data_IF_252712849476
#
_entry.id   IF_252712849476
#
_cell.length_a   1.000
_cell.length_b   1.000
_cell.length_c   1.000
_cell.angle_alpha   90.00
_cell.angle_beta   90.00
_cell.angle_gamma   90.00
#
_symmetry.space_group_name_H-M   'P 1'
#
loop_
_entity.id
_entity.type
_entity.pdbx_description
1 polymer ?
#
# COMPACT_ATOMS: atom_id res chain seq x y z
N UNK A 1 0.61 16.25 1.35
CA UNK A 1 0.70 14.79 1.37
C UNK A 1 0.28 14.93 3.14
N UNK A 2 -1.16 13.61 3.26
CA UNK A 2 -1.67 13.73 4.70
C UNK A 2 -0.60 12.86 5.72
N UNK A 3 -0.73 13.08 7.18
CA UNK A 3 0.43 12.61 7.75
C UNK A 3 -0.03 11.21 8.49
N UNK A 4 1.09 10.50 8.20
CA UNK A 4 1.35 9.25 9.09
C UNK A 4 1.29 9.49 10.52
N UNK A 5 0.37 9.91 11.02
CA UNK A 5 -0.13 9.31 12.37
C UNK A 5 -0.07 7.84 12.93
N UNK A 6 0.95 8.00 13.19
CA UNK A 6 0.71 6.26 14.23
C UNK A 6 0.70 6.39 16.13
N UNK A 7 -0.27 5.56 15.52
CA UNK A 7 -1.44 5.43 17.18
C UNK A 7 -0.76 3.88 17.42
N UNK A 8 -0.86 4.75 19.30
CA UNK A 8 -0.12 3.49 19.74
C UNK A 8 -1.68 2.36 20.46
N UNK A 9 -0.85 0.76 20.44
CA UNK A 9 -1.12 0.20 21.48
C UNK A 9 -2.51 -0.43 22.13
N UNK A 10 -3.46 -0.35 21.02
CA UNK A 10 -4.88 -1.36 21.14
C UNK A 10 -5.01 -2.13 19.91
N UNK A 11 -5.59 -3.09 19.76
CA UNK A 11 -6.22 -3.78 18.87
C UNK A 11 -6.46 -3.26 17.41
N UNK A 12 -5.70 -3.32 16.51
CA UNK A 12 -5.95 -3.00 15.22
C UNK A 12 -6.94 -3.26 14.35
N UNK A 13 -7.83 -2.70 13.90
CA UNK A 13 -9.20 -3.60 13.13
C UNK A 13 -8.96 -2.04 11.65
N UNK A 14 -7.73 -2.48 11.18
CA UNK A 14 -7.49 -1.95 9.76
C UNK A 14 -8.47 -2.22 8.88
N UNK A 15 -9.13 -1.23 8.00
CA UNK A 15 -9.65 -1.48 6.96
C UNK A 15 -9.47 -1.11 5.53
N UNK A 16 -9.46 -2.32 4.87
CA UNK A 16 -8.39 -2.26 3.49
C UNK A 16 -9.88 -1.84 2.39
N UNK A 17 -9.10 -0.36 2.13
CA UNK A 17 -9.44 0.60 1.21
C UNK A 17 -9.20 0.31 -0.18
N UNK A 18 -10.06 -0.36 -1.12
CA UNK A 18 -10.50 -0.57 -2.38
C UNK A 18 -10.98 0.42 -3.47
N UNK A 19 -10.37 0.96 -4.29
CA UNK A 19 -11.03 1.90 -5.67
C UNK A 19 -12.80 1.42 -5.57
N UNK A 20 -13.24 2.02 -6.34
CA UNK A 20 -14.53 2.22 -7.19
C UNK A 20 -14.76 0.37 -8.07
N UNK A 21 -13.71 -0.17 -9.08
CA UNK A 21 -13.71 -1.10 -9.45
C UNK A 21 -13.21 -2.20 -8.96
N UNK A 22 -12.91 -1.97 -7.49
CA UNK A 22 -12.80 -3.23 -6.51
C UNK A 22 -11.63 -3.33 -6.30
N UNK A 23 -10.35 -2.87 -7.11
CA UNK A 23 -8.56 -3.46 -6.92
C UNK A 23 -8.25 -2.27 -6.04
N UNK A 24 -7.10 -2.72 -5.44
CA UNK A 24 -6.04 -1.62 -4.50
C UNK A 24 -5.58 -0.38 -5.27
N UNK A 25 -6.02 0.57 -4.36
CA UNK A 25 -5.44 1.66 -5.00
C UNK A 25 -4.01 1.75 -4.66
N UNK A 26 -2.91 1.11 -3.44
CA UNK A 26 -1.58 0.96 -4.00
C UNK A 26 -1.58 -0.16 -3.78
N UNK A 27 -0.18 -0.74 -4.04
CA UNK A 27 -0.36 -1.87 -4.43
C UNK A 27 0.76 -2.47 -3.00
N UNK A 28 1.67 -1.13 -2.59
CA UNK A 28 2.75 -1.48 -1.61
C UNK A 28 2.74 0.02 -0.98
N UNK A 29 2.79 0.42 0.60
CA UNK A 29 1.72 -0.73 1.14
C UNK A 29 0.44 -0.88 1.02
N UNK A 30 0.01 -1.88 1.33
CA UNK A 30 -1.68 -1.61 0.82
C UNK A 30 -2.14 -0.87 1.74
N UNK A 31 -3.30 0.33 0.48
CA UNK A 31 -3.93 1.04 1.27
C UNK A 31 -5.11 0.69 2.42
N UNK A 32 -4.76 0.77 3.61
CA UNK A 32 -4.86 0.36 4.91
C UNK A 32 -5.51 2.09 5.41
N UNK A 33 -6.59 1.95 6.57
CA UNK A 33 -7.37 2.64 6.67
C UNK A 33 -7.58 2.37 8.59
N UNK A 34 -7.27 3.43 9.47
CA UNK A 34 -8.10 2.76 10.80
C UNK A 34 -9.35 2.99 10.42
N UNK A 35 -9.89 2.14 11.38
CA UNK A 35 -11.12 2.11 11.84
C UNK A 35 -11.93 3.01 11.59
N UNK A 36 -11.79 3.92 12.78
CA UNK A 36 -12.08 5.13 12.80
C UNK A 36 -12.72 6.00 11.53
N UNK A 37 -11.57 6.17 10.72
CA UNK A 37 -11.64 6.91 9.70
C UNK A 37 -12.97 5.75 8.15
N UNK A 38 -12.93 4.57 8.20
CA UNK A 38 -13.38 3.90 7.94
C UNK A 38 -14.95 3.99 8.27
N UNK A 39 -15.11 3.80 9.63
CA UNK A 39 -16.66 3.89 10.20
C UNK A 39 -16.85 5.79 9.42
N UNK A 40 -16.53 6.85 9.70
CA UNK A 40 -16.30 8.43 9.39
C UNK A 40 -16.57 8.19 7.78
N UNK A 41 -16.20 7.40 7.20
CA UNK A 41 -16.49 6.83 5.32
C UNK A 41 -17.41 6.27 5.51
N UNK A 42 -18.19 5.17 5.84
CA UNK A 42 -19.36 4.60 6.05
C UNK A 42 -20.71 5.69 6.41
N UNK A 43 -20.25 6.32 7.32
CA UNK A 43 -21.94 7.35 8.08
C UNK A 43 -21.75 8.46 7.09
N UNK A 44 -20.78 8.84 6.05
CA UNK A 44 -20.91 10.21 5.11
C UNK A 44 -21.44 9.47 3.94
N UNK A 45 -21.57 8.12 3.78
CA UNK A 45 -22.09 7.35 2.33
C UNK A 45 -21.03 7.81 1.58
N UNK A 46 -19.79 7.80 1.52
CA UNK A 46 -18.59 7.72 0.71
C UNK A 46 -17.99 6.42 0.01
N UNK A 47 -18.24 5.38 0.73
CA UNK A 47 -18.05 4.23 0.80
C UNK A 47 -18.79 2.98 0.78
N UNK A 48 -18.83 1.77 -0.05
CA UNK A 48 -19.58 0.70 0.11
C UNK A 48 -18.67 -0.41 1.10
N UNK A 49 -19.44 -0.50 2.14
CA UNK A 49 -18.82 -2.08 3.20
C UNK A 49 -19.04 -3.38 2.22
N UNK A 50 -17.82 -3.72 2.30
CA UNK A 50 -18.05 -5.22 1.36
C UNK A 50 -17.70 -6.42 2.51
N UNK A 51 -16.92 -6.26 3.90
CA UNK A 51 -16.62 -7.32 4.87
C UNK A 51 -16.65 -6.24 6.19
N UNK A 52 -16.78 -7.37 7.17
CA UNK A 52 -16.88 -6.27 8.27
C UNK A 52 -16.39 -7.50 9.00
N UNK A 53 -15.58 -6.94 10.23
CA UNK A 53 -15.10 -7.46 11.53
C UNK A 53 -16.56 -7.88 12.55
N UNK A 54 -16.33 -9.05 13.15
CA UNK A 54 -17.07 -9.54 13.79
C UNK A 54 -17.34 -8.70 14.94
N UNK A 55 -16.36 -7.17 15.55
CA UNK A 55 -16.43 -6.59 16.52
C UNK A 55 -17.50 -5.26 16.02
N UNK A 56 -18.74 -4.87 16.73
CA UNK A 56 -19.52 -3.97 16.85
C UNK A 56 -18.94 -2.52 17.71
N UNK A 57 -19.73 -1.22 17.20
CA UNK A 57 -19.30 -0.18 17.68
C UNK A 57 -20.74 0.51 18.01
N UNK A 58 -20.82 1.32 18.80
CA UNK A 58 -22.53 1.91 19.33
C UNK A 58 -21.97 3.15 19.66
N UNK A 59 -23.06 4.02 19.56
CA UNK A 59 -23.71 5.11 20.05
C UNK A 59 -24.78 5.14 20.88
N UNK A 60 -25.07 5.81 21.18
CA UNK A 60 -26.33 6.22 22.32
C UNK A 60 -27.60 5.68 21.50
N UNK A 61 -27.47 5.77 20.17
CA UNK A 61 -28.70 5.40 19.01
C UNK A 61 -28.79 4.68 17.90
N UNK A 62 -27.11 4.21 17.66
CA UNK A 62 -26.76 3.64 16.78
C UNK A 62 -26.10 2.46 17.01
N UNK A 63 -26.09 1.24 16.21
CA UNK A 63 -24.65 0.36 16.28
C UNK A 63 -24.44 -0.16 15.19
N UNK A 64 -22.97 -0.30 14.89
CA UNK A 64 -22.75 -1.09 13.31
C UNK A 64 -21.54 -1.72 13.58
N UNK A 65 -21.11 -2.47 12.84
CA UNK A 65 -19.98 -3.87 12.97
C UNK A 65 -19.29 -2.84 12.24
N UNK A 66 -17.57 -3.07 12.80
CA UNK A 66 -16.45 -2.47 12.00
C UNK A 66 -16.31 -2.69 10.54
N UNK A 67 -16.15 -2.15 9.87
CA UNK A 67 -15.38 -2.31 8.68
C UNK A 67 -14.37 -2.81 8.32
N UNK A 68 -14.32 -4.11 7.57
CA UNK A 68 -12.76 -4.90 7.57
C UNK A 68 -12.38 -4.56 5.76
N UNK A 69 -13.48 -4.63 4.87
CA UNK A 69 -13.04 -4.00 3.69
C UNK A 69 -14.14 -2.97 3.06
N UNK A 70 -13.63 -2.11 2.45
CA UNK A 70 -14.70 -0.78 2.35
C UNK A 70 -13.95 -0.44 0.58
N UNK A 71 -14.95 -0.20 -0.35
CA UNK A 71 -14.62 -0.09 -1.80
C UNK A 71 -15.42 1.98 -1.62
N UNK A 72 -14.50 2.64 -2.35
CA UNK A 72 -14.75 3.71 -2.81
C UNK A 72 -16.16 3.76 -3.74
N UNK A 73 -16.92 4.44 -3.80
CA UNK A 73 -18.21 4.67 -4.31
C UNK A 73 -16.98 5.85 -5.87
N UNK A 74 -16.80 6.89 -5.60
CA UNK A 74 -15.91 7.75 -7.24
C UNK A 74 -14.43 6.87 -7.02
N UNK A 75 -14.41 7.07 -7.94
CA UNK A 75 -13.03 6.04 -9.06
C UNK A 75 -11.92 7.54 -9.06
N UNK A 76 -11.09 6.79 -8.11
CA UNK A 76 -10.08 7.70 -7.81
C UNK A 76 -8.91 7.20 -8.78
N UNK A 77 -8.33 8.16 -10.29
CA UNK A 77 -7.30 7.40 -11.13
C UNK A 77 -5.74 7.36 -10.39
N UNK A 78 -5.65 6.30 -10.76
CA UNK A 78 -4.06 5.72 -10.38
C UNK A 78 -2.98 5.94 -11.39
N UNK A 79 -1.88 6.04 -11.03
CA UNK A 79 -0.97 5.69 -12.44
C UNK A 79 -0.71 3.87 -12.28
N UNK A 80 -1.10 3.67 -13.36
CA UNK A 80 -0.49 2.50 -13.73
C UNK A 80 0.78 1.97 -13.99
N UNK A 81 1.61 2.77 -13.92
CA UNK A 81 3.46 2.81 -14.04
C UNK A 81 3.91 3.18 -12.67
N UNK A 82 4.62 1.74 -12.00
CA UNK A 82 5.38 2.17 -10.31
C UNK A 82 5.86 3.70 -10.99
N UNK A 83 6.38 3.91 -10.12
CA UNK A 83 7.38 5.23 -9.93
C UNK A 83 8.87 4.47 -9.83
N UNK A 84 10.09 5.24 -10.49
CA UNK A 84 11.21 4.50 -10.72
C UNK A 84 12.03 4.65 -9.24
N UNK A 85 12.26 4.59 -8.26
CA UNK A 85 12.57 4.51 -6.77
C UNK A 85 12.84 3.36 -6.36
N UNK A 86 13.78 3.46 -5.49
CA UNK A 86 14.83 2.63 -4.45
C UNK A 86 14.06 1.46 -4.55
N UNK A 87 12.82 1.70 -3.38
CA UNK A 87 11.86 0.92 -2.87
C UNK A 87 11.37 -0.08 -3.86
N UNK A 88 11.04 0.67 -4.86
CA UNK A 88 9.88 -0.20 -6.55
C UNK A 88 11.21 -1.36 -7.11
N UNK A 89 12.32 -0.74 -7.19
CA UNK A 89 13.19 -1.77 -7.70
C UNK A 89 13.41 -2.58 -6.45
N UNK A 90 13.67 -2.49 -5.39
CA UNK A 90 13.57 -3.68 -4.81
C UNK A 90 12.42 -4.67 -4.50
N UNK A 91 11.33 -3.97 -4.22
CA UNK A 91 10.10 -4.84 -4.59
C UNK A 91 9.66 -5.92 -5.76
N UNK A 92 10.16 -4.92 -6.86
CA UNK A 92 10.41 -5.83 -8.12
C UNK A 92 11.57 -7.39 -7.84
N UNK A 93 12.49 -7.22 -7.65
CA UNK A 93 13.44 -7.35 -7.07
C UNK A 93 13.68 -8.89 -6.09
N UNK A 94 12.08 -8.82 -5.20
CA UNK A 94 11.75 -9.61 -4.08
C UNK A 94 12.57 -9.02 -3.01
N UNK A 95 13.38 -7.66 -2.56
CA UNK A 95 14.66 -7.50 -1.94
C UNK A 95 15.72 -8.64 -1.78
N UNK A 96 16.17 -8.98 -2.92
CA UNK A 96 16.95 -10.23 -3.24
C UNK A 96 18.32 -9.45 -4.23
N UNK A 97 19.14 -9.61 -4.31
CA UNK A 97 20.67 -9.38 -5.01
C UNK A 97 20.74 -10.14 -6.05
N UNK A 98 20.40 -9.55 -7.39
CA UNK A 98 20.28 -10.35 -8.89
C UNK A 98 21.14 -10.42 -8.97
N UNK A 99 22.40 -10.45 -8.51
CA UNK A 99 23.67 -11.37 -8.58
C UNK A 99 23.62 -12.61 -8.42
N UNK A 100 23.89 -12.73 -6.32
CA UNK A 100 23.56 -14.16 -5.64
C UNK A 100 22.96 -14.67 -5.47
N UNK A 101 21.41 -14.25 -5.93
CA UNK A 101 20.27 -14.33 -5.34
C UNK A 101 19.78 -14.82 -3.84
N UNK A 102 20.51 -13.89 -2.89
CA UNK A 102 20.53 -13.67 -1.30
C UNK A 102 19.95 -12.50 -1.25
N UNK A 103 18.36 -13.13 -0.08
CA UNK A 103 17.75 -11.83 0.20
C UNK A 103 18.66 -11.02 1.08
N UNK A 104 18.14 -10.03 1.47
CA UNK A 104 18.85 -8.97 2.10
C UNK A 104 18.04 -7.92 2.92
N UNK A 105 18.26 -7.34 3.88
CA UNK A 105 17.13 -5.96 4.48
C UNK A 105 17.45 -5.14 3.26
N UNK A 106 16.33 -3.92 3.02
CA UNK A 106 16.33 -3.08 1.93
C UNK A 106 17.81 -2.49 2.40
N UNK A 107 18.31 -1.83 3.56
CA UNK A 107 19.38 -1.35 3.87
C UNK A 107 20.45 -1.43 3.49
N UNK A 108 20.81 -2.93 3.10
CA UNK A 108 22.03 -3.69 2.74
C UNK A 108 22.32 -3.91 1.47
N UNK A 109 21.08 -3.52 0.75
CA UNK A 109 20.81 -3.37 -0.57
C UNK A 109 21.26 -2.51 -1.15
N UNK A 110 22.32 -2.39 -2.72
CA UNK A 110 22.52 -1.10 -3.40
C UNK A 110 21.63 -1.10 -4.82
N UNK A 111 22.05 -0.26 -5.26
CA UNK A 111 21.26 -0.29 -6.88
C UNK A 111 22.70 -0.25 -7.74
N UNK A 112 22.79 -1.02 -8.99
CA UNK A 112 23.60 -1.31 -9.74
C UNK A 112 23.20 -1.21 -11.07
N UNK A 113 24.19 -1.17 -11.83
CA UNK A 113 23.39 -0.51 -13.23
C UNK A 113 24.17 -2.00 -14.10
N UNK A 114 23.74 -3.06 -14.74
CA UNK A 114 23.71 -3.83 -15.38
C UNK A 114 24.69 -3.93 -16.66
N UNK A 115 24.44 -3.15 -17.44
CA UNK A 115 25.03 -2.31 -18.16
C UNK A 115 25.97 -0.70 -17.42
N UNK A 116 26.80 -0.55 -16.98
CA UNK A 116 27.79 0.13 -16.63
C UNK A 116 27.75 1.47 -17.22
N UNK A 117 27.30 2.66 -16.69
CA UNK A 117 27.08 4.34 -17.11
C UNK A 117 28.09 4.36 -18.13
N UNK A 118 29.26 4.04 -17.55
CA UNK A 118 30.77 4.30 -18.47
C UNK A 118 30.50 3.65 -20.07
N UNK A 119 29.37 2.98 -20.31
CA UNK A 119 29.26 1.52 -21.36
C UNK A 119 28.18 2.41 -21.69
N UNK A 120 27.51 3.15 -21.55
CA UNK A 120 26.35 3.91 -21.87
C UNK A 120 25.00 3.48 -21.74
N UNK A 121 25.47 2.74 -20.45
CA UNK A 121 24.01 1.76 -19.43
C UNK A 121 23.24 3.25 -19.19
N UNK A 122 21.91 3.27 -19.13
CA UNK A 122 20.74 4.08 -18.85
C UNK A 122 20.62 4.01 -17.60
N UNK A 123 19.44 4.48 -16.64
CA UNK A 123 18.82 4.19 -15.74
C UNK A 123 17.24 4.46 -16.19
N UNK A 124 16.90 2.69 -16.34
CA UNK A 124 15.99 2.79 -16.98
C UNK A 124 15.16 1.21 -16.20
N UNK A 125 14.10 0.73 -16.06
CA UNK A 125 13.68 -0.49 -15.27
C UNK A 125 14.41 -1.74 -15.81
N UNK A 126 14.53 -1.73 -16.87
CA UNK A 126 15.58 -3.02 -17.34
C UNK A 126 17.05 -3.07 -17.28
N UNK A 127 17.66 -1.77 -16.78
CA UNK A 127 19.29 -2.35 -16.49
C UNK A 127 19.82 -1.59 -15.31
N UNK A 128 18.66 -1.49 -14.42
CA UNK A 128 18.80 -1.06 -12.80
C UNK A 128 18.31 -2.36 -11.79
N UNK A 129 19.14 -2.80 -11.20
CA UNK A 129 18.56 -3.75 -10.10
C UNK A 129 19.47 -3.61 -8.46
N UNK A 130 18.09 -4.66 -7.61
CA UNK A 130 18.95 -4.95 -6.54
C UNK A 130 19.95 -5.59 -6.29
N UNK A 131 21.25 -5.00 -5.80
CA UNK A 131 22.52 -5.53 -5.48
C UNK A 131 23.27 -5.62 -4.18
#
# INVERSE_FOLDING_TARGET
MPDGGQHHGGQHFPALVLNADFRPLSYFPLSLWGWQDAVKAVFLDRVCVLSEYEREVHSVNFSMRLPSVIALKDFIPTSRQPAFTRFNVFLRDSFSCQYCAAHRPAQELTFDHVIPRARGGRTTWENVVAA
#
